data_IF_780621374302
#
_entry.id   IF_780621374302
#
_cell.length_a   1.000
_cell.length_b   1.000
_cell.length_c   1.000
_cell.angle_alpha   90.00
_cell.angle_beta   90.00
_cell.angle_gamma   90.00
#
_symmetry.space_group_name_H-M   'P 1'
#
loop_
_entity.id
_entity.type
_entity.pdbx_description
1 polymer ?
#
# COMPACT_ATOMS: atom_id res chain seq x y z
N UNK A 1 37.07 10.23 -31.82
CA UNK A 1 37.56 10.38 -30.16
C UNK A 1 36.02 10.28 -29.61
N UNK A 2 35.95 9.35 -28.59
CA UNK A 2 34.57 9.30 -27.12
C UNK A 2 35.00 10.22 -26.45
N UNK A 3 34.17 11.48 -26.02
CA UNK A 3 34.58 12.26 -24.89
C UNK A 3 33.86 11.52 -23.75
N UNK A 4 35.11 10.83 -22.61
CA UNK A 4 34.41 9.85 -21.57
C UNK A 4 33.97 11.11 -20.12
N UNK A 5 33.12 11.83 -20.12
CA UNK A 5 32.75 12.60 -19.24
C UNK A 5 32.76 11.85 -17.81
N UNK A 6 33.75 11.98 -16.82
CA UNK A 6 33.61 11.42 -15.21
C UNK A 6 32.85 12.83 -14.47
N UNK A 7 31.54 11.56 -14.44
CA UNK A 7 31.04 12.35 -13.22
C UNK A 7 31.24 12.44 -11.87
N UNK A 8 31.45 13.51 -11.03
CA UNK A 8 31.47 13.46 -9.57
C UNK A 8 30.81 13.00 -8.82
N UNK A 9 31.36 12.71 -7.45
CA UNK A 9 30.50 11.65 -6.64
C UNK A 9 29.36 12.67 -5.92
N UNK A 10 29.77 14.37 -6.07
CA UNK A 10 28.26 14.94 -4.92
C UNK A 10 27.14 14.62 -6.37
N UNK A 11 27.37 14.29 -7.89
CA UNK A 11 26.59 14.44 -8.89
C UNK A 11 25.51 12.94 -8.39
N UNK A 12 26.54 12.10 -8.43
CA UNK A 12 25.98 10.82 -8.09
C UNK A 12 25.11 10.98 -6.84
N UNK A 13 25.61 11.71 -5.78
CA UNK A 13 24.84 11.32 -4.54
C UNK A 13 23.24 11.96 -4.71
N UNK A 14 23.58 13.78 -5.60
CA UNK A 14 22.45 13.85 -6.06
C UNK A 14 21.30 13.02 -6.62
N UNK A 15 22.03 12.10 -7.63
CA UNK A 15 20.80 11.43 -8.27
C UNK A 15 20.79 10.09 -7.83
N UNK A 16 21.16 9.44 -6.72
CA UNK A 16 20.83 8.83 -5.83
C UNK A 16 19.78 8.99 -4.58
N UNK A 17 19.32 10.41 -4.03
CA UNK A 17 18.74 11.04 -3.08
C UNK A 17 17.48 10.97 -4.21
N UNK A 18 17.77 11.83 -5.61
CA UNK A 18 16.76 12.17 -5.97
C UNK A 18 15.41 10.84 -6.76
N UNK A 19 16.43 9.65 -6.53
CA UNK A 19 15.85 8.28 -7.08
C UNK A 19 14.79 7.81 -5.93
N UNK A 20 15.38 7.91 -4.77
CA UNK A 20 14.95 7.94 -3.53
C UNK A 20 13.60 8.62 -3.29
N UNK A 21 13.49 9.54 -3.44
CA UNK A 21 12.19 10.90 -3.41
C UNK A 21 11.64 10.09 -4.83
N UNK A 22 11.84 9.78 -5.80
CA UNK A 22 10.99 9.48 -7.41
C UNK A 22 10.53 8.08 -6.57
N UNK A 23 11.39 6.94 -5.77
CA UNK A 23 10.67 6.12 -5.49
C UNK A 23 9.94 5.67 -4.76
N UNK A 24 9.63 7.06 -3.81
CA UNK A 24 9.05 7.42 -2.73
C UNK A 24 7.69 7.99 -3.63
N UNK A 25 7.87 8.90 -4.45
CA UNK A 25 6.40 9.30 -5.46
C UNK A 25 6.25 8.67 -6.82
N UNK A 26 7.17 7.42 -6.86
CA UNK A 26 6.58 6.39 -7.69
C UNK A 26 5.23 5.66 -7.46
N UNK A 27 4.27 6.19 -7.93
CA UNK A 27 2.67 5.59 -7.66
C UNK A 27 2.70 4.31 -8.73
N UNK A 28 3.54 3.94 -8.08
CA UNK A 28 2.88 2.11 -8.02
C UNK A 28 1.60 2.32 -8.03
N UNK A 29 0.42 2.15 -8.59
CA UNK A 29 -0.97 2.46 -8.57
C UNK A 29 -1.23 0.83 -7.34
N UNK A 30 -1.81 1.90 -6.09
CA UNK A 30 -1.58 1.34 -5.04
C UNK A 30 -2.69 -0.52 -5.05
N UNK A 31 -2.54 -1.59 -5.32
CA UNK A 31 -3.15 -3.07 -5.59
C UNK A 31 -4.69 -2.64 -4.74
N UNK A 32 -5.11 -2.99 -5.86
CA UNK A 32 -6.52 -3.04 -5.03
C UNK A 32 -7.20 -4.51 -4.74
N UNK A 33 -7.32 -4.67 -3.03
CA UNK A 33 -7.54 -5.92 -2.38
C UNK A 33 -8.99 -5.54 -2.42
N UNK A 34 -9.50 -6.87 -2.25
CA UNK A 34 -11.11 -7.65 -2.08
C UNK A 34 -11.16 -8.36 -0.65
N UNK A 35 -12.47 -8.10 -0.05
CA UNK A 35 -12.51 -8.60 1.46
C UNK A 35 -12.07 -9.81 1.65
N UNK A 36 -12.05 -10.97 0.39
CA UNK A 36 -11.59 -12.31 0.56
C UNK A 36 -9.99 -12.56 0.93
N UNK A 37 -9.02 -11.34 0.35
CA UNK A 37 -7.79 -11.46 0.84
C UNK A 37 -7.57 -10.94 1.82
N UNK A 38 -8.42 -9.89 2.29
CA UNK A 38 -8.17 -8.90 3.62
C UNK A 38 -8.23 -9.76 4.76
N UNK A 39 -9.54 -10.54 4.77
CA UNK A 39 -9.43 -11.35 5.54
C UNK A 39 -8.77 -12.24 5.81
N UNK A 40 -8.10 -12.82 4.44
CA UNK A 40 -7.07 -14.19 4.78
C UNK A 40 -5.33 -12.93 5.77
N UNK A 41 -5.72 -12.08 5.02
CA UNK A 41 -4.29 -11.32 5.89
C UNK A 41 -4.64 -10.62 7.18
N UNK A 42 -5.74 -10.52 7.85
CA UNK A 42 -5.80 -10.49 9.06
C UNK A 42 -6.44 -11.64 10.09
N UNK A 43 -6.60 -13.18 8.93
CA UNK A 43 -6.76 -14.42 9.92
C UNK A 43 -8.36 -14.06 10.39
N UNK A 44 -9.22 -13.61 9.95
CA UNK A 44 -10.73 -13.37 11.00
C UNK A 44 -11.57 -13.61 9.71
N UNK A 45 -12.61 -14.44 10.51
CA UNK A 45 -14.11 -14.90 9.95
C UNK A 45 -14.51 -13.71 9.47
N UNK A 46 -15.52 -14.48 8.41
CA UNK A 46 -16.59 -13.45 7.38
C UNK A 46 -17.38 -12.68 8.70
N UNK A 47 -17.57 -12.54 9.58
CA UNK A 47 -18.73 -12.23 10.34
C UNK A 47 -18.06 -11.34 11.02
N UNK A 48 -16.73 -11.39 11.83
CA UNK A 48 -15.68 -10.59 12.24
C UNK A 48 -15.78 -9.58 11.38
N UNK A 49 -15.08 -9.78 10.15
CA UNK A 49 -14.68 -8.76 9.36
C UNK A 49 -16.04 -8.01 9.11
N UNK A 50 -17.14 -8.25 8.48
CA UNK A 50 -18.34 -7.40 8.47
C UNK A 50 -18.78 -6.55 9.69
N UNK A 51 -18.31 -6.86 11.00
CA UNK A 51 -18.65 -6.68 12.10
C UNK A 51 -17.81 -5.39 12.52
N UNK A 52 -16.27 -5.18 12.20
CA UNK A 52 -15.30 -4.40 12.16
C UNK A 52 -16.01 -3.33 11.36
N UNK A 53 -16.51 -3.64 10.11
CA UNK A 53 -16.64 -2.56 8.74
C UNK A 53 -17.88 -1.94 9.20
N UNK A 54 -18.97 -2.67 9.99
CA UNK A 54 -20.17 -1.76 10.22
C UNK A 54 -19.83 -1.09 11.74
N UNK A 55 -19.19 -1.67 12.56
CA UNK A 55 -18.92 -0.54 13.55
C UNK A 55 -17.46 0.42 13.53
N UNK A 56 -17.49 0.78 12.20
CA UNK A 56 -15.89 2.08 11.57
C UNK A 56 -14.60 0.89 12.30
N UNK A 57 -14.50 0.15 12.53
CA UNK A 57 -12.87 -0.50 12.72
C UNK A 57 -12.30 -0.70 11.71
N UNK A 58 -12.87 -0.83 10.50
CA UNK A 58 -12.32 -1.10 9.08
C UNK A 58 -13.43 -0.18 8.20
N UNK A 59 -12.52 0.56 7.42
CA UNK A 59 -12.97 1.65 6.84
C UNK A 59 -14.74 0.65 5.84
N UNK A 60 -15.35 1.52 5.04
CA UNK A 60 -16.03 1.25 3.49
C UNK A 60 -14.91 1.37 2.67
N UNK A 61 -15.64 0.31 2.10
CA UNK A 61 -14.38 -0.17 0.66
C UNK A 61 -14.83 1.03 -0.57
N UNK A 62 -13.73 1.07 -0.79
CA UNK A 62 -14.05 2.11 -2.46
C UNK A 62 -15.00 1.41 -3.33
N UNK A 63 -15.84 2.12 -4.12
CA UNK A 63 -16.66 1.37 -4.91
C UNK A 63 -17.09 1.89 -6.20
N UNK A 64 -16.35 0.78 -7.45
CA UNK A 64 -16.38 1.34 -8.71
C UNK A 64 -17.93 0.88 -9.06
N UNK A 65 -18.90 -0.33 -8.86
CA UNK A 65 -20.03 -0.48 -9.06
C UNK A 65 -20.50 -1.38 -8.12
N UNK A 66 -21.89 -1.82 -8.12
CA UNK A 66 -22.61 -2.85 -6.92
C UNK A 66 -21.65 -4.18 -6.70
N UNK A 67 -21.06 -4.47 -7.48
CA UNK A 67 -19.89 -6.03 -7.44
C UNK A 67 -18.70 -5.78 -7.43
N UNK A 68 -18.18 -4.55 -7.74
CA UNK A 68 -16.72 -4.16 -7.16
C UNK A 68 -16.65 -3.69 -6.44
N UNK A 69 -15.91 -4.00 -5.43
CA UNK A 69 -15.40 -3.08 -4.27
C UNK A 69 -14.22 -3.37 -3.74
N UNK A 70 -13.27 -2.50 -2.94
CA UNK A 70 -11.93 -3.07 -3.21
C UNK A 70 -11.44 -2.06 -1.61
N UNK A 71 -10.12 -2.20 -0.80
CA UNK A 71 -9.60 -1.09 -0.12
C UNK A 71 -8.33 -1.11 -1.50
N UNK A 72 -7.61 -0.16 -0.81
CA UNK A 72 -6.11 -0.03 -1.17
C UNK A 72 -5.11 -0.86 -0.28
N UNK A 73 -3.91 -1.33 -0.74
CA UNK A 73 -3.24 -2.06 0.05
C UNK A 73 -2.53 -1.59 0.62
N UNK A 74 -2.19 -0.55 0.99
CA UNK A 74 -1.64 0.67 1.73
C UNK A 74 -2.16 0.60 3.18
N UNK A 75 -3.71 1.21 2.90
CA UNK A 75 -4.49 0.90 3.70
C UNK A 75 -4.47 -0.29 4.92
N UNK A 76 -4.97 -1.75 3.93
CA UNK A 76 -4.92 -3.18 4.16
C UNK A 76 -3.73 -3.50 5.30
N UNK A 77 -2.23 -3.11 4.29
CA UNK A 77 -1.41 -3.03 5.36
C UNK A 77 -1.27 -2.60 6.51
N UNK A 78 -1.61 -1.42 6.64
CA UNK A 78 -1.90 -0.76 7.75
C UNK A 78 -2.59 -1.02 8.64
N UNK A 79 -3.59 -1.47 8.46
CA UNK A 79 -5.01 -2.34 9.28
C UNK A 79 -4.09 -3.67 10.26
N UNK A 80 -3.41 -4.19 9.08
CA UNK A 80 -2.91 -5.78 9.73
C UNK A 80 -1.90 -5.39 10.46
N UNK A 81 -1.51 -4.89 10.21
CA UNK A 81 -0.04 -4.15 11.39
C UNK A 81 -0.48 -3.81 12.63
N UNK A 82 -1.57 -2.86 12.70
CA UNK A 82 -2.46 -2.11 14.11
C UNK A 82 -2.81 -3.75 14.71
N UNK A 83 -3.69 -4.81 13.88
CA UNK A 83 -4.48 -5.64 14.52
C UNK A 83 -3.54 -6.91 15.10
N UNK A 84 -2.30 -7.11 14.56
CA UNK A 84 -1.28 -7.75 15.30
C UNK A 84 -0.27 -7.12 16.41
N UNK A 85 -0.55 -5.89 16.76
CA UNK A 85 0.31 -5.51 18.05
C UNK A 85 -1.12 -5.08 18.85
N UNK A 86 -2.27 -5.84 19.05
CA UNK A 86 -3.64 -6.37 19.84
C UNK A 86 -3.49 -7.24 20.42
N UNK A 87 -3.06 -8.39 19.24
CA UNK A 87 -3.35 -9.99 19.97
C UNK A 87 -1.57 -10.42 20.61
#
# INVERSE_FOLDING_TARGET
MVQITTVDASTIEKMVHKLDELSKQSTVIDRRVRANEFMKLLSIEKDKFYGMIKCGEIENPIRLSPKDVFWYASYVKKKVEEHKKVI
#
